data_IF_566176544582
#
_entry.id   IF_566176544582
#
_cell.length_a   1.000
_cell.length_b   1.000
_cell.length_c   1.000
_cell.angle_alpha   90.00
_cell.angle_beta   90.00
_cell.angle_gamma   90.00
#
_symmetry.space_group_name_H-M   'P 1'
#
loop_
_entity.id
_entity.type
_entity.pdbx_description
1 polymer ?
#
# COMPACT_ATOMS: atom_id res chain seq x y z
N UNK A 1 11.76 -12.83 0.49
CA UNK A 1 13.26 -12.44 -0.05
C UNK A 1 13.60 -11.27 0.80
N UNK A 2 14.62 -10.46 1.25
CA UNK A 2 15.05 -9.06 1.75
C UNK A 2 15.61 -8.72 0.65
N UNK A 3 15.43 -7.48 0.65
CA UNK A 3 16.37 -6.31 -0.19
C UNK A 3 16.75 -5.10 0.72
N UNK A 4 17.69 -4.49 0.61
CA UNK A 4 18.34 -3.31 1.44
C UNK A 4 18.69 -2.65 -0.15
N UNK A 5 18.27 -1.30 0.27
CA UNK A 5 19.10 -0.06 -0.05
C UNK A 5 20.21 0.02 0.00
N UNK A 6 21.03 0.42 -1.49
CA UNK A 6 22.50 0.04 -1.37
C UNK A 6 23.28 1.62 -1.55
N UNK A 7 22.50 2.83 -1.31
CA UNK A 7 22.55 4.25 -1.16
C UNK A 7 21.79 4.67 -0.36
N UNK A 8 21.54 5.44 0.27
CA UNK A 8 20.73 6.83 0.75
C UNK A 8 20.60 5.91 2.50
N UNK A 9 19.53 6.45 3.06
CA UNK A 9 19.10 6.08 4.23
C UNK A 9 18.74 4.48 3.75
N UNK A 10 18.96 3.79 5.24
CA UNK A 10 18.41 2.12 5.27
C UNK A 10 17.11 2.06 4.58
N UNK A 11 16.58 1.20 3.85
CA UNK A 11 15.68 0.97 3.67
C UNK A 11 15.44 -0.28 3.08
N UNK A 12 14.83 -1.46 4.06
CA UNK A 12 14.08 -2.93 4.14
C UNK A 12 12.94 -3.41 3.45
N UNK A 13 13.13 -4.12 1.94
CA UNK A 13 12.05 -4.27 1.60
C UNK A 13 11.96 -6.34 1.99
N UNK A 14 10.91 -6.54 2.68
CA UNK A 14 10.67 -8.01 2.77
C UNK A 14 9.39 -8.65 1.93
N UNK A 15 9.89 -8.98 0.81
CA UNK A 15 8.59 -9.80 -0.35
C UNK A 15 8.76 -11.16 -0.49
N UNK A 16 7.13 -11.51 -0.72
CA UNK A 16 6.80 -12.93 -1.31
C UNK A 16 7.42 -13.05 -2.86
N UNK A 17 8.11 -13.78 -3.56
CA UNK A 17 7.98 -13.65 -4.64
C UNK A 17 6.88 -14.63 -5.60
N UNK A 18 6.81 -14.50 -6.67
CA UNK A 18 5.57 -14.95 -7.20
C UNK A 18 5.33 -16.42 -7.11
N UNK A 19 4.30 -16.89 -6.15
CA UNK A 19 4.41 -18.66 -6.29
C UNK A 19 2.78 -18.85 -6.82
N UNK A 20 3.40 -20.56 -6.84
CA UNK A 20 1.93 -21.56 -7.82
C UNK A 20 0.52 -20.70 -6.91
N UNK A 21 -0.05 -19.96 -7.50
CA UNK A 21 -1.51 -19.82 -6.84
C UNK A 21 -2.57 -20.82 -6.46
N UNK A 22 -2.24 -21.93 -7.85
CA UNK A 22 -3.81 -23.28 -7.19
C UNK A 22 -3.11 -24.05 -6.61
N UNK A 23 -2.02 -24.17 -5.60
CA UNK A 23 -1.47 -24.84 -4.50
C UNK A 23 -2.04 -23.61 -3.30
N UNK A 24 -2.34 -22.80 -3.26
CA UNK A 24 -2.23 -22.18 -2.34
C UNK A 24 -1.32 -21.27 -1.12
N UNK A 25 -0.24 -21.28 -2.14
CA UNK A 25 1.39 -20.76 -1.49
C UNK A 25 1.52 -19.64 -0.92
N UNK A 26 0.70 -18.49 -1.60
CA UNK A 26 0.65 -17.11 -1.18
C UNK A 26 0.14 -17.09 0.07
N UNK A 27 -1.10 -17.49 0.75
CA UNK A 27 -1.21 -17.34 1.78
C UNK A 27 -0.58 -17.94 2.95
N UNK A 28 0.00 -19.04 2.27
CA UNK A 28 1.40 -19.93 3.63
C UNK A 28 2.58 -19.08 3.54
N UNK A 29 2.76 -18.72 2.29
CA UNK A 29 4.36 -17.33 2.36
C UNK A 29 4.16 -15.86 3.10
N UNK A 30 2.85 -15.41 3.15
CA UNK A 30 2.47 -14.27 3.68
C UNK A 30 2.25 -14.56 5.10
N UNK A 31 1.73 -15.82 5.79
CA UNK A 31 2.29 -16.28 7.33
C UNK A 31 3.46 -16.40 7.52
N UNK A 32 4.48 -17.28 6.44
CA UNK A 32 5.64 -17.36 7.19
C UNK A 32 6.26 -16.06 7.51
N UNK A 33 6.27 -14.89 6.17
CA UNK A 33 6.62 -13.45 6.09
C UNK A 33 5.68 -12.80 7.77
N UNK A 34 4.69 -12.76 8.42
CA UNK A 34 4.43 -12.26 9.48
C UNK A 34 4.90 -12.86 10.35
N UNK A 35 5.69 -14.60 10.82
CA UNK A 35 6.07 -15.39 11.87
C UNK A 35 7.44 -14.54 11.64
N UNK A 36 8.27 -14.27 10.73
CA UNK A 36 9.44 -13.65 10.16
C UNK A 36 9.93 -12.23 11.00
N UNK A 37 9.00 -11.73 10.30
CA UNK A 37 8.88 -10.72 10.83
C UNK A 37 8.67 -10.25 12.44
N UNK A 38 7.51 -10.85 13.29
CA UNK A 38 7.43 -11.00 14.33
C UNK A 38 8.62 -11.80 15.54
N UNK A 39 8.85 -12.86 15.02
CA UNK A 39 10.28 -13.46 15.44
C UNK A 39 11.71 -12.31 15.40
N UNK A 40 11.39 -11.21 14.43
CA UNK A 40 12.83 -9.98 14.37
C UNK A 40 12.64 -9.00 15.22
N UNK A 41 11.32 -8.76 15.40
CA UNK A 41 10.76 -8.11 16.47
C UNK A 41 11.03 -6.50 15.29
N UNK A 42 10.29 -7.04 13.66
CA UNK A 42 10.49 -6.07 13.14
C UNK A 42 8.84 -5.51 12.45
N UNK A 43 8.74 -4.09 12.53
CA UNK A 43 7.48 -3.68 12.25
C UNK A 43 7.46 -2.81 10.91
N UNK A 44 6.77 -3.03 9.95
CA UNK A 44 7.02 -2.50 8.78
C UNK A 44 5.79 -1.06 8.93
N UNK A 45 6.11 -0.03 8.36
CA UNK A 45 5.63 0.82 8.26
C UNK A 45 4.75 1.18 6.81
N UNK A 46 5.24 0.06 5.79
CA UNK A 46 5.00 0.32 4.83
C UNK A 46 4.45 -0.93 4.11
N UNK A 47 2.99 -1.27 3.77
CA UNK A 47 2.43 -2.44 3.59
C UNK A 47 2.06 -2.35 2.01
N UNK A 48 2.39 -3.52 1.01
CA UNK A 48 2.07 -3.09 -0.26
C UNK A 48 1.67 -4.72 -0.93
N UNK A 49 0.15 -4.10 -1.64
CA UNK A 49 -0.19 -5.76 -2.45
C UNK A 49 0.18 -5.38 -3.65
N UNK A 50 0.67 -6.30 -4.52
CA UNK A 50 0.76 -6.12 -6.03
C UNK A 50 0.18 -7.94 -6.22
N UNK A 51 -1.08 -7.90 -6.97
CA UNK A 51 -1.31 -9.02 -7.09
C UNK A 51 -3.03 -9.08 -8.14
N UNK A 52 -3.49 -9.86 -8.10
CA UNK A 52 -4.71 -10.25 -8.07
C UNK A 52 -5.67 -9.52 -7.14
N UNK A 53 -6.90 -8.77 -7.37
CA UNK A 53 -8.16 -8.81 -6.60
C UNK A 53 -8.44 -9.18 -5.97
N UNK A 54 -8.31 -10.97 -5.84
CA UNK A 54 -8.85 -11.99 -5.27
C UNK A 54 -7.69 -12.50 -4.16
N UNK A 55 -6.59 -11.73 -4.34
CA UNK A 55 -5.63 -11.84 -3.07
C UNK A 55 -5.82 -10.95 -2.30
N UNK A 56 -5.50 -9.67 -2.41
CA UNK A 56 -5.79 -8.97 -1.31
C UNK A 56 -6.40 -9.09 -0.15
N UNK A 57 -7.83 -10.12 0.20
CA UNK A 57 -7.88 -10.64 1.12
C UNK A 57 -6.91 -10.87 2.21
N UNK A 58 -6.44 -11.63 1.37
CA UNK A 58 -5.08 -12.20 2.20
C UNK A 58 -4.05 -11.48 2.79
N UNK A 59 -3.91 -10.08 2.41
CA UNK A 59 -2.66 -9.08 2.69
C UNK A 59 -3.51 -8.62 3.65
N UNK A 60 -4.61 -8.25 3.54
CA UNK A 60 -5.36 -7.72 4.31
C UNK A 60 -5.98 -8.43 5.70
N UNK A 61 -6.07 -9.78 5.47
CA UNK A 61 -6.01 -10.02 7.23
C UNK A 61 -4.45 -10.48 8.01
N UNK A 62 -3.46 -10.55 6.92
CA UNK A 62 -2.03 -10.71 8.19
C UNK A 62 -1.47 -8.84 7.52
N UNK A 63 -2.47 -7.69 7.87
CA UNK A 63 -1.73 -6.77 7.97
C UNK A 63 -1.39 -6.08 8.92
N UNK A 64 0.59 -5.65 9.35
CA UNK A 64 0.78 -5.16 10.56
C UNK A 64 0.11 -4.27 10.78
N UNK A 65 0.00 -4.19 12.06
CA UNK A 65 -0.95 -2.63 12.71
C UNK A 65 0.02 -1.83 12.84
N UNK A 66 1.37 -1.80 12.67
CA UNK A 66 2.22 -0.98 12.67
C UNK A 66 2.42 0.28 11.17
N UNK A 67 1.36 -0.44 9.87
CA UNK A 67 1.26 0.04 8.87
C UNK A 67 1.14 1.82 8.50
N UNK A 68 1.70 2.54 8.26
CA UNK A 68 1.21 3.66 8.39
C UNK A 68 0.66 3.98 6.31
N UNK A 69 1.42 3.44 5.26
CA UNK A 69 1.26 3.54 4.36
C UNK A 69 0.70 2.41 3.81
N UNK A 70 -0.69 2.24 3.14
CA UNK A 70 -1.12 0.84 2.29
C UNK A 70 -1.22 1.03 0.84
N UNK A 71 -0.64 0.33 0.34
CA UNK A 71 -0.29 0.56 -0.94
C UNK A 71 -1.38 -0.95 -1.91
N UNK A 72 -2.62 -0.64 -2.24
CA UNK A 72 -3.35 -1.79 -2.88
C UNK A 72 -3.01 -1.72 -4.33
N UNK A 73 -2.49 -2.15 -5.03
CA UNK A 73 -2.26 -2.16 -6.25
C UNK A 73 -2.80 -3.07 -6.90
N UNK A 74 -4.12 -3.84 -6.56
CA UNK A 74 -4.67 -4.74 -7.64
C UNK A 74 -6.25 -4.01 -8.02
N UNK A 75 -6.53 -4.24 -8.44
CA UNK A 75 -8.19 -3.93 -9.43
C UNK A 75 -8.76 -3.67 -8.47
N UNK A 76 -9.71 -2.72 -8.11
CA UNK A 76 -10.76 -2.45 -7.80
C UNK A 76 -9.95 -2.44 -5.68
N UNK A 77 -8.79 -2.16 -5.23
CA UNK A 77 -8.15 -2.08 -4.13
C UNK A 77 -9.08 -1.27 -3.63
N UNK A 78 -9.63 -0.20 -4.06
CA UNK A 78 -10.53 0.94 -3.28
C UNK A 78 -11.88 0.17 -2.15
N UNK A 79 -12.36 -0.36 -2.46
CA UNK A 79 -13.34 -1.47 -2.04
C UNK A 79 -13.28 -2.05 -0.58
N UNK A 80 -11.64 -1.94 -0.37
CA UNK A 80 -10.89 -2.64 0.76
C UNK A 80 -10.53 -1.67 1.66
N UNK A 81 -11.03 -0.44 1.99
CA UNK A 81 -10.65 0.77 2.39
C UNK A 81 -11.36 0.61 4.08
N UNK A 82 -12.16 -0.06 4.66
CA UNK A 82 -12.55 -0.62 5.62
C UNK A 82 -12.16 -0.92 6.56
N UNK A 83 -11.80 -2.70 6.12
CA UNK A 83 -10.85 -3.63 6.21
C UNK A 83 -9.64 -3.16 6.67
N UNK A 84 -9.11 -2.19 6.00
CA UNK A 84 -7.55 -1.64 6.02
C UNK A 84 -7.87 -0.79 7.44
N UNK A 85 -8.91 0.16 7.33
CA UNK A 85 -9.20 1.14 8.32
C UNK A 85 -9.04 0.40 9.63
N UNK A 86 -9.76 -1.03 9.97
CA UNK A 86 -9.89 -1.48 10.95
C UNK A 86 -8.74 -2.07 11.55
N UNK A 87 -7.68 -2.17 10.77
CA UNK A 87 -6.64 -2.84 11.34
C UNK A 87 -5.54 -2.13 11.59
N UNK A 88 -5.17 -0.48 10.68
CA UNK A 88 -4.47 0.27 10.75
C UNK A 88 -5.46 1.64 10.36
N UNK A 89 -5.80 2.09 11.28
CA UNK A 89 -6.73 2.98 11.59
C UNK A 89 -5.98 4.64 11.02
N UNK A 90 -4.92 4.80 11.01
CA UNK A 90 -4.32 5.77 10.61
C UNK A 90 -3.82 5.82 9.50
N UNK A 91 -3.69 4.76 8.73
CA UNK A 91 -2.61 4.45 7.32
C UNK A 91 -3.57 5.34 6.49
N UNK A 92 -2.23 6.06 5.31
CA UNK A 92 -2.54 6.44 4.11
C UNK A 92 -2.34 5.36 2.86
N UNK A 93 -4.25 5.53 2.36
CA UNK A 93 -4.56 4.43 1.94
C UNK A 93 -3.96 4.72 0.29
N UNK A 94 -3.40 3.92 -0.52
CA UNK A 94 -3.41 4.52 -1.92
C UNK A 94 -4.14 3.27 -2.77
N UNK A 95 -4.69 3.70 -3.99
CA UNK A 95 -5.69 2.36 -4.12
C UNK A 95 -6.33 2.77 -5.69
N UNK A 96 -6.32 1.66 -6.54
CA UNK A 96 -7.59 2.07 -7.88
C UNK A 96 -8.36 1.38 -7.54
N UNK A 97 -9.16 1.97 -8.22
CA UNK A 97 -10.83 2.19 -8.16
C UNK A 97 -11.16 1.23 -9.15
N UNK A 98 -10.20 0.64 -10.29
CA UNK A 98 -10.37 -0.03 -11.55
C UNK A 98 -9.05 -0.93 -11.89
N UNK A 99 -8.84 -1.00 -12.88
CA UNK A 99 -7.47 -1.61 -12.82
C UNK A 99 -6.45 -1.10 -12.14
N UNK A 100 -5.54 -2.09 -11.55
CA UNK A 100 -4.51 -1.18 -11.11
C UNK A 100 -3.46 -2.17 -11.99
N UNK A 101 -2.53 -1.86 -12.92
CA UNK A 101 -1.17 -1.69 -13.55
C UNK A 101 -0.06 -1.29 -12.55
N UNK A 102 0.88 -2.29 -13.28
CA UNK A 102 2.63 -2.09 -13.22
C UNK A 102 3.03 -0.91 -13.97
N UNK A 103 2.64 -0.26 -14.92
CA UNK A 103 3.02 1.01 -15.23
C UNK A 103 2.47 2.00 -14.06
N UNK A 104 1.96 2.24 -13.40
CA UNK A 104 0.99 2.67 -12.66
C UNK A 104 1.73 2.81 -11.05
N UNK A 105 1.59 1.79 -10.96
CA UNK A 105 2.31 1.03 -9.42
C UNK A 105 3.44 0.86 -9.10
N UNK A 106 4.56 1.41 -10.13
CA UNK A 106 5.88 0.97 -9.87
C UNK A 106 6.56 2.86 -9.67
N UNK A 107 5.81 3.65 -10.85
CA UNK A 107 6.04 5.14 -10.29
C UNK A 107 5.46 5.63 -8.72
N UNK A 108 4.75 4.80 -8.38
CA UNK A 108 4.12 5.32 -7.09
C UNK A 108 4.90 4.81 -6.03
N UNK A 109 5.75 3.59 -6.07
CA UNK A 109 6.45 2.52 -5.68
C UNK A 109 7.72 3.77 -5.26
N UNK A 110 8.36 3.82 -6.39
CA UNK A 110 9.17 4.46 -7.10
C UNK A 110 9.72 5.94 -6.01
N UNK A 111 8.61 6.74 -6.06
CA UNK A 111 8.85 7.47 -5.99
C UNK A 111 8.48 8.02 -4.20
N UNK A 112 7.98 6.82 -3.64
CA UNK A 112 8.12 6.80 -2.19
C UNK A 112 8.95 5.95 -1.55
N UNK A 113 9.80 5.18 -1.72
CA UNK A 113 10.75 4.49 -2.02
C UNK A 113 12.38 6.04 -2.03
N UNK A 114 11.93 7.07 -2.98
CA UNK A 114 13.43 7.88 -3.00
C UNK A 114 12.92 9.08 -2.06
N UNK A 115 11.47 8.82 -1.47
CA UNK A 115 11.74 9.91 -0.23
C UNK A 115 12.03 9.26 0.95
N UNK A 116 12.14 8.21 0.95
CA UNK A 116 12.74 7.35 2.70
C UNK A 116 14.14 7.17 2.37
N UNK A 117 14.55 7.08 1.13
CA UNK A 117 16.06 7.00 1.30
C UNK A 117 16.27 8.34 1.20
N UNK A 118 16.00 9.53 1.15
CA UNK A 118 16.71 10.73 1.46
C UNK A 118 16.53 11.07 2.94
N UNK A 119 15.56 10.24 3.89
CA UNK A 119 15.20 10.33 4.84
C UNK A 119 14.32 11.59 4.80
N UNK A 120 13.40 11.89 4.04
CA UNK A 120 12.52 12.66 4.12
C UNK A 120 11.06 11.83 4.51
N UNK A 121 10.07 12.60 4.93
CA UNK A 121 8.85 12.72 5.23
C UNK A 121 8.07 12.52 3.92
N UNK A 122 7.01 11.53 3.64
CA UNK A 122 6.55 11.23 2.36
C UNK A 122 5.00 12.37 1.95
N UNK A 123 5.41 12.68 1.30
CA UNK A 123 4.36 14.40 0.94
C UNK A 123 3.64 13.77 0.13
N UNK A 124 2.45 13.63 0.30
CA UNK A 124 1.19 13.48 -1.31
C UNK A 124 1.34 14.40 -1.98
N UNK A 125 1.33 15.84 -1.95
CA UNK A 125 1.16 16.65 -3.05
C UNK A 125 2.04 16.67 -4.04
N UNK A 126 3.60 16.87 -4.06
CA UNK A 126 4.49 16.81 -4.52
C UNK A 126 4.39 15.66 -5.32
N UNK A 127 4.74 14.34 -4.39
CA UNK A 127 4.67 13.40 -5.33
C UNK A 127 3.65 13.06 -6.11
N UNK A 128 2.51 13.57 -6.13
CA UNK A 128 1.04 13.00 -7.32
C UNK A 128 1.21 14.59 -8.06
N UNK A 129 2.10 15.61 -7.77
CA UNK A 129 2.29 16.87 -9.00
C UNK A 129 2.50 16.20 -10.13
N UNK A 130 4.31 15.46 -9.47
CA UNK A 130 4.95 14.79 -10.15
C UNK A 130 4.51 13.55 -11.02
N UNK A 131 3.70 12.51 -10.07
CA UNK A 131 3.15 11.39 -11.00
C UNK A 131 2.37 11.83 -12.39
N UNK A 132 1.56 12.95 -11.36
CA UNK A 132 0.71 13.77 -13.00
C UNK A 132 1.20 14.27 -14.16
N UNK A 133 2.46 14.64 -13.61
CA UNK A 133 3.30 15.71 -15.09
C UNK A 133 3.88 14.38 -15.95
N UNK A 134 4.17 13.40 -15.15
CA UNK A 134 4.56 11.62 -15.91
C UNK A 134 3.37 11.05 -16.83
N UNK A 135 2.02 11.43 -16.43
CA UNK A 135 1.28 11.04 -17.67
C UNK A 135 -0.02 11.83 -17.93
N UNK A 136 0.61 12.63 -19.20
CA UNK A 136 -0.18 13.68 -19.42
C UNK A 136 -1.59 13.32 -20.30
N UNK A 137 -1.25 12.36 -20.95
CA UNK A 137 -2.41 11.96 -21.92
C UNK A 137 -1.90 10.37 -21.96
N UNK A 138 -3.37 9.96 -23.03
CA UNK A 138 -3.72 8.63 -23.61
C UNK A 138 -4.15 7.41 -22.50
N UNK A 139 -3.96 6.29 -22.08
CA UNK A 139 -4.21 5.22 -21.38
C UNK A 139 -3.49 4.94 -20.51
N UNK A 140 -2.29 5.65 -20.38
CA UNK A 140 -1.60 5.37 -18.80
C UNK A 140 -1.93 6.67 -18.04
N UNK A 141 -2.73 7.83 -18.87
CA UNK A 141 -2.90 8.70 -17.78
C UNK A 141 -4.38 8.53 -17.61
N UNK A 142 -5.45 7.70 -18.04
CA UNK A 142 -6.79 7.44 -17.37
C UNK A 142 -6.68 6.28 -16.22
N UNK A 143 -5.82 5.53 -16.67
CA UNK A 143 -5.29 4.73 -15.46
C UNK A 143 -4.63 5.17 -14.32
N UNK A 144 -3.96 6.00 -14.46
CA UNK A 144 -3.65 7.10 -13.38
C UNK A 144 -4.75 7.96 -12.26
N UNK A 145 -5.56 7.96 -13.49
CA UNK A 145 -7.01 8.96 -12.75
C UNK A 145 -7.34 8.25 -11.81
N UNK A 146 -7.73 6.83 -11.78
CA UNK A 146 -8.16 5.36 -11.20
C UNK A 146 -7.36 5.70 -9.97
N UNK A 147 -6.34 6.08 -10.21
CA UNK A 147 -5.40 5.81 -8.68
C UNK A 147 -5.96 6.84 -7.51
N UNK A 148 -6.37 6.89 -6.04
CA UNK A 148 -6.80 7.45 -5.45
C UNK A 148 -5.62 8.03 -4.48
N UNK A 149 -5.02 9.12 -4.53
CA UNK A 149 -4.14 9.60 -3.47
C UNK A 149 -4.81 9.60 -1.78
N UNK A 150 -4.05 9.65 -0.79
CA UNK A 150 -4.48 9.26 0.45
C UNK A 150 -5.26 10.78 0.87
N UNK A 151 -5.02 12.20 0.21
CA UNK A 151 -5.78 13.01 0.56
C UNK A 151 -6.81 13.81 -0.52
N UNK A 152 -7.17 12.57 -1.32
CA UNK A 152 -8.38 12.39 -2.04
C UNK A 152 -9.34 11.52 -1.68
N UNK A 153 -8.53 10.65 -0.89
CA UNK A 153 -9.48 9.31 -0.71
C UNK A 153 -10.56 9.81 0.55
N UNK A 154 -11.78 10.82 0.34
CA UNK A 154 -13.11 10.55 0.89
C UNK A 154 -13.23 9.36 1.61
N UNK A 155 -13.39 8.41 1.41
CA UNK A 155 -13.53 7.27 1.47
C UNK A 155 -13.54 6.97 3.13
N UNK A 156 -11.81 7.17 2.84
CA UNK A 156 -10.98 7.07 4.27
C UNK A 156 -10.96 8.02 4.91
N UNK A 157 -11.32 9.14 4.85
CA UNK A 157 -11.36 10.63 5.64
C UNK A 157 -12.56 10.39 6.27
N UNK A 158 -13.51 9.86 5.53
CA UNK A 158 -14.97 9.79 5.89
C UNK A 158 -14.82 8.97 7.44
N UNK A 159 -14.48 7.67 6.96
CA UNK A 159 -14.16 6.27 8.07
C UNK A 159 -13.61 6.84 8.82
N UNK A 160 -12.03 7.21 9.13
CA UNK A 160 -11.31 8.27 10.23
C UNK A 160 -12.02 8.85 11.12
N UNK A 161 -12.82 9.61 10.50
CA UNK A 161 -13.77 10.72 10.78
C UNK A 161 -14.39 10.28 12.14
N UNK A 162 -15.70 9.34 11.52
CA UNK A 162 -16.90 8.70 11.51
C UNK A 162 -16.40 7.82 13.17
N UNK A 163 -15.23 6.87 13.02
CA UNK A 163 -14.67 5.90 13.96
C UNK A 163 -14.26 6.73 15.29
N UNK A 164 -13.31 8.16 15.02
CA UNK A 164 -13.07 9.23 15.99
C UNK A 164 -13.85 9.28 17.08
N UNK A 165 -15.25 9.71 16.36
CA UNK A 165 -16.43 10.50 17.04
C UNK A 165 -17.11 9.56 17.71
N UNK A 166 -17.48 8.16 17.20
CA UNK A 166 -17.87 7.03 18.14
C UNK A 166 -17.09 6.42 19.11
N UNK A 167 -15.59 6.43 18.88
CA UNK A 167 -15.00 5.98 20.13
C UNK A 167 -14.29 7.44 21.21
N UNK A 168 -14.93 8.46 21.13
CA UNK A 168 -14.82 9.97 21.62
C UNK A 168 -16.61 9.50 22.84
N UNK A 169 -17.52 8.29 22.51
CA UNK A 169 -18.79 8.67 22.94
C UNK A 169 -18.60 7.37 23.41
N UNK A 170 -18.04 6.46 23.88
CA UNK A 170 -17.67 5.42 24.67
C UNK A 170 -16.49 6.01 25.79
#
# INVERSE_FOLDING_TARGET
>A
VEIKSTKGKPVFIYAILPLDYEKGLDSIAQMHLQQYLKKHNLQPGITIHRGHSYWVGSTIRNLPPSSKIVILGSCGGFHNLDDVLKTCPDAHIISSKEVGTRIINEPILKAINDELKEGKDVEWLPIWKDLTAQFPTGDAKERFDNYIPPYKNLGALFIKAYTRQMGSME
#
